data_IF_010032361956
#
_entry.id   IF_010032361956
#
_cell.length_a   1.000
_cell.length_b   1.000
_cell.length_c   1.000
_cell.angle_alpha   90.00
_cell.angle_beta   90.00
_cell.angle_gamma   90.00
#
_symmetry.space_group_name_H-M   'P 1'
#
loop_
_entity.id
_entity.type
_entity.pdbx_description
1 polymer ?
#
# COMPACT_ATOMS: atom_id res chain seq x y z
N UNK A 1 -36.95 -33.51 66.32
CA UNK A 1 -36.42 -32.78 65.07
C UNK A 1 -35.91 -33.99 64.22
N UNK A 2 -36.95 -34.84 63.59
CA UNK A 2 -37.75 -34.22 62.06
C UNK A 2 -36.81 -33.79 61.15
N UNK A 3 -36.54 -34.21 59.77
CA UNK A 3 -37.47 -35.66 59.58
C UNK A 3 -36.54 -35.16 58.07
N UNK A 4 -36.09 -36.30 57.30
CA UNK A 4 -36.30 -36.99 56.31
C UNK A 4 -36.65 -36.27 54.54
N UNK A 5 -36.12 -36.79 53.65
CA UNK A 5 -35.95 -38.05 53.00
C UNK A 5 -35.55 -37.63 51.70
N UNK A 6 -34.72 -38.86 51.50
CA UNK A 6 -34.39 -38.84 50.01
C UNK A 6 -35.39 -40.10 49.10
N UNK A 7 -35.51 -39.54 47.85
CA UNK A 7 -36.25 -40.44 46.95
C UNK A 7 -35.66 -40.77 45.43
N UNK A 8 -34.46 -41.31 44.76
CA UNK A 8 -34.75 -42.58 44.27
C UNK A 8 -35.71 -42.55 42.90
N UNK A 9 -35.00 -43.26 41.89
CA UNK A 9 -35.41 -43.26 40.65
C UNK A 9 -35.80 -44.95 40.83
N UNK A 10 -36.92 -44.69 39.45
CA UNK A 10 -37.32 -46.46 38.65
C UNK A 10 -38.08 -45.67 38.12
N UNK A 11 -37.44 -46.46 36.39
CA UNK A 11 -37.12 -47.97 36.27
C UNK A 11 -38.00 -48.54 35.75
N UNK A 12 -38.30 -48.17 33.82
CA UNK A 12 -38.36 -49.28 33.30
C UNK A 12 -38.30 -49.31 31.76
N UNK A 13 -37.37 -50.52 31.79
CA UNK A 13 -37.15 -50.91 29.97
C UNK A 13 -38.29 -51.39 28.97
N UNK A 14 -37.21 -50.87 28.21
CA UNK A 14 -38.02 -51.48 26.86
C UNK A 14 -37.34 -50.97 25.49
N UNK A 15 -36.96 -51.11 24.20
CA UNK A 15 -36.62 -52.21 23.85
C UNK A 15 -36.38 -51.59 21.89
N UNK A 16 -35.69 -52.26 21.35
CA UNK A 16 -35.47 -51.98 19.97
C UNK A 16 -34.76 -50.97 19.29
N UNK A 17 -33.85 -51.04 18.34
CA UNK A 17 -33.37 -51.21 17.15
C UNK A 17 -33.67 -50.06 15.81
N UNK A 18 -32.84 -49.73 15.26
CA UNK A 18 -33.26 -48.68 13.76
C UNK A 18 -32.29 -47.67 13.90
N UNK A 19 -30.88 -47.34 12.93
CA UNK A 19 -30.72 -46.77 11.99
C UNK A 19 -31.14 -46.55 10.58
N UNK A 20 -31.12 -46.14 9.87
CA UNK A 20 -30.21 -44.94 9.38
C UNK A 20 -30.94 -43.81 8.85
N UNK A 21 -30.58 -42.71 8.98
CA UNK A 21 -30.71 -40.98 8.21
C UNK A 21 -29.36 -40.48 7.89
N UNK A 22 -28.34 -40.61 6.58
CA UNK A 22 -28.76 -39.85 5.32
C UNK A 22 -28.45 -38.25 5.30
N UNK A 23 -27.48 -37.70 5.29
CA UNK A 23 -27.45 -36.50 4.32
C UNK A 23 -28.09 -35.63 4.18
N UNK A 24 -27.50 -34.77 4.11
CA UNK A 24 -27.48 -33.30 3.67
C UNK A 24 -28.56 -32.42 3.54
N UNK A 25 -28.41 -30.68 3.07
CA UNK A 25 -27.52 -30.48 2.03
C UNK A 25 -26.89 -28.94 2.84
N UNK A 26 -25.86 -28.61 1.87
CA UNK A 26 -25.50 -28.07 1.34
C UNK A 26 -26.24 -25.96 1.44
N UNK A 27 -25.39 -25.18 2.81
CA UNK A 27 -25.73 -23.64 2.17
C UNK A 27 -24.59 -23.03 1.95
N UNK A 28 -25.09 -22.64 0.89
CA UNK A 28 -23.93 -21.66 -0.32
C UNK A 28 -23.21 -20.39 0.21
N UNK A 29 -22.18 -20.24 0.10
CA UNK A 29 -21.45 -18.93 0.26
C UNK A 29 -21.62 -17.63 -0.05
N UNK A 30 -22.53 -16.29 0.46
CA UNK A 30 -23.20 -15.42 0.07
C UNK A 30 -21.92 -14.63 -0.98
N UNK A 31 -22.43 -14.38 -2.14
CA UNK A 31 -21.49 -13.20 -2.43
C UNK A 31 -20.86 -12.01 -1.93
N UNK A 32 -19.91 -11.79 -2.40
CA UNK A 32 -19.35 -10.38 -2.60
C UNK A 32 -19.94 -9.43 -2.02
N UNK A 33 -20.11 -8.58 -1.39
CA UNK A 33 -20.73 -6.93 -1.62
C UNK A 33 -19.89 -6.20 -2.32
N UNK A 34 -20.89 -6.04 -3.61
CA UNK A 34 -21.24 -5.11 -4.71
C UNK A 34 -20.56 -3.65 -3.81
N UNK A 35 -19.41 -2.83 -4.20
CA UNK A 35 -19.58 -1.47 -3.93
C UNK A 35 -20.80 -0.47 -4.11
N UNK A 36 -21.54 0.23 -3.49
CA UNK A 36 -22.57 0.79 -4.00
C UNK A 36 -21.86 2.03 -4.63
N UNK A 37 -22.57 2.10 -5.85
CA UNK A 37 -22.38 3.29 -6.97
C UNK A 37 -23.31 4.29 -6.41
N UNK A 38 -22.44 5.34 -5.86
CA UNK A 38 -22.90 6.86 -5.39
C UNK A 38 -23.14 7.65 -6.70
N UNK A 39 -24.15 7.33 -7.11
CA UNK A 39 -24.39 8.99 -8.45
C UNK A 39 -25.62 9.53 -8.19
N UNK A 40 -25.75 10.84 -8.90
CA UNK A 40 -26.99 11.18 -9.06
C UNK A 40 -27.25 12.61 -7.68
N UNK A 41 -27.52 13.61 -8.20
CA UNK A 41 -27.71 14.20 -9.23
C UNK A 41 -28.21 16.18 -9.10
N UNK A 42 -27.80 17.02 -9.34
CA UNK A 42 -28.01 18.00 -9.44
C UNK A 42 -27.94 19.12 -11.06
N UNK A 43 -29.22 19.36 -11.46
CA UNK A 43 -28.76 19.85 -12.53
C UNK A 43 -28.71 21.43 -12.65
N UNK A 44 -28.29 22.07 -13.71
CA UNK A 44 -27.88 23.11 -13.45
C UNK A 44 -28.82 24.76 -13.53
N UNK A 45 -28.79 25.67 -12.53
CA UNK A 45 -29.61 26.89 -12.34
C UNK A 45 -29.23 27.81 -13.41
N UNK A 46 -29.86 27.82 -15.10
CA UNK A 46 -29.69 28.75 -16.08
C UNK A 46 -29.58 30.30 -15.06
N UNK A 47 -29.29 31.31 -15.29
CA UNK A 47 -29.14 33.09 -15.67
C UNK A 47 -28.26 33.45 -16.55
N UNK A 48 -29.31 34.45 -17.19
CA UNK A 48 -28.51 35.04 -18.95
C UNK A 48 -27.75 36.40 -18.20
N UNK A 49 -26.47 35.82 -19.45
CA UNK A 49 -25.87 37.60 -20.28
C UNK A 49 -26.39 38.86 -19.55
N UNK A 50 -25.10 39.63 -19.67
CA UNK A 50 -25.10 40.56 -20.15
C UNK A 50 -23.57 41.12 -20.65
N UNK A 51 -22.62 41.16 -21.48
CA UNK A 51 -23.05 42.28 -22.53
C UNK A 51 -22.95 43.41 -22.30
N UNK A 52 -21.72 44.15 -21.91
CA UNK A 52 -21.43 45.03 -22.76
C UNK A 52 -19.89 45.61 -23.19
N UNK A 53 -19.91 46.16 -24.53
CA UNK A 53 -19.22 46.44 -25.73
C UNK A 53 -18.36 47.36 -24.96
N UNK A 54 -17.30 48.36 -25.56
CA UNK A 54 -16.62 48.80 -25.92
C UNK A 54 -15.40 49.21 -25.95
N UNK A 55 -14.41 49.16 -26.62
CA UNK A 55 -14.09 50.19 -28.18
C UNK A 55 -13.03 51.36 -27.17
N UNK A 56 -11.51 51.07 -27.98
CA UNK A 56 -10.72 51.89 -27.94
C UNK A 56 -9.78 52.41 -28.42
N UNK A 57 -9.30 52.01 -29.72
CA UNK A 57 -8.31 52.21 -30.17
C UNK A 57 -7.38 53.18 -30.50
N UNK A 58 -6.13 52.74 -31.26
CA UNK A 58 -4.87 53.94 -31.61
C UNK A 58 -3.54 53.54 -30.66
N UNK A 59 -2.43 53.68 -31.85
CA UNK A 59 -2.12 53.98 -32.66
C UNK A 59 -0.22 53.58 -32.69
N UNK A 60 0.12 53.56 -33.19
CA UNK A 60 1.81 54.05 -33.28
C UNK A 60 2.50 54.53 -32.07
N UNK A 61 3.98 54.19 -32.15
CA UNK A 61 5.16 54.41 -33.37
C UNK A 61 6.12 53.50 -33.05
N UNK A 62 6.78 53.83 -34.73
CA UNK A 62 7.98 52.97 -35.07
C UNK A 62 9.15 53.78 -34.13
N UNK A 63 10.08 52.87 -33.91
CA UNK A 63 11.46 53.65 -33.65
C UNK A 63 12.72 51.97 -33.85
N UNK A 64 13.49 52.60 -35.27
CA UNK A 64 14.44 51.66 -35.14
C UNK A 64 16.29 52.44 -35.10
N UNK A 65 16.64 51.52 -34.32
CA UNK A 65 18.32 51.98 -34.68
C UNK A 65 18.60 50.49 -34.62
N UNK A 66 19.92 50.78 -35.29
CA UNK A 66 20.87 50.23 -36.23
C UNK A 66 21.69 49.43 -35.46
N UNK A 67 22.63 48.32 -35.79
CA UNK A 67 23.77 48.18 -36.40
C UNK A 67 24.34 47.30 -35.15
N UNK A 68 25.02 46.12 -35.47
CA UNK A 68 26.16 46.05 -36.40
C UNK A 68 27.04 44.55 -36.65
N UNK A 69 27.46 44.08 -37.97
CA UNK A 69 28.34 43.14 -38.32
C UNK A 69 28.50 41.72 -37.57
N UNK A 70 28.98 40.96 -38.33
CA UNK A 70 29.44 40.65 -39.37
C UNK A 70 30.00 38.99 -39.81
N UNK A 71 29.57 38.71 -40.88
CA UNK A 71 30.45 37.46 -41.63
C UNK A 71 30.70 36.49 -41.07
N UNK A 72 30.68 35.23 -41.64
CA UNK A 72 30.94 34.58 -43.16
C UNK A 72 30.49 33.08 -43.13
N UNK A 73 29.48 32.72 -43.52
CA UNK A 73 29.81 32.03 -45.05
C UNK A 73 30.57 30.75 -45.00
N UNK A 74 30.27 29.52 -45.60
CA UNK A 74 31.11 29.02 -46.60
C UNK A 74 29.91 27.58 -46.65
N UNK A 75 29.70 27.29 -47.86
CA UNK A 75 29.00 26.30 -48.49
C UNK A 75 30.06 25.54 -49.20
N UNK A 76 29.26 24.44 -48.94
CA UNK A 76 29.54 23.25 -50.99
C UNK A 76 29.08 21.78 -50.24
N UNK A 77 27.99 21.30 -50.76
CA UNK A 77 27.33 19.74 -51.02
C UNK A 77 28.20 19.03 -51.81
N UNK A 78 27.70 17.39 -52.26
CA UNK A 78 26.35 16.62 -52.30
C UNK A 78 27.09 15.34 -51.80
N UNK A 79 25.86 14.95 -51.79
CA UNK A 79 25.59 13.04 -52.25
C UNK A 79 25.74 12.02 -51.32
N UNK A 80 25.43 10.84 -50.82
CA UNK A 80 24.33 9.64 -51.53
C UNK A 80 23.00 9.03 -51.08
N UNK A 81 22.12 8.76 -51.57
CA UNK A 81 21.41 7.88 -50.77
C UNK A 81 21.64 6.80 -50.91
N UNK A 82 21.50 5.89 -50.02
CA UNK A 82 21.26 4.69 -49.53
C UNK A 82 19.80 3.93 -48.13
N UNK A 83 18.94 3.87 -48.77
CA UNK A 83 17.66 3.00 -48.07
C UNK A 83 18.30 1.97 -47.18
N UNK A 84 17.89 2.19 -45.78
CA UNK A 84 17.24 0.22 -44.58
C UNK A 84 16.95 1.00 -43.74
N UNK A 85 15.80 0.44 -42.89
CA UNK A 85 14.88 0.40 -42.23
C UNK A 85 15.02 0.60 -40.90
N UNK A 86 13.90 1.78 -40.09
CA UNK A 86 14.10 1.96 -38.72
C UNK A 86 13.32 0.81 -38.35
N UNK A 87 14.06 -0.10 -37.42
CA UNK A 87 13.74 -0.53 -36.62
C UNK A 87 14.08 -0.53 -35.21
N UNK A 88 14.40 1.04 -34.81
CA UNK A 88 14.69 0.81 -32.88
C UNK A 88 12.89 0.62 -32.32
N UNK A 89 13.21 -0.45 -31.74
CA UNK A 89 12.02 -0.43 -30.80
C UNK A 89 12.43 0.49 -29.52
N UNK A 90 11.93 1.83 -29.81
CA UNK A 90 11.93 2.79 -28.54
C UNK A 90 11.75 1.50 -26.92
N UNK A 91 12.76 1.37 -26.25
CA UNK A 91 12.75 0.99 -24.94
C UNK A 91 11.58 2.08 -24.36
N UNK A 92 10.74 1.57 -23.80
CA UNK A 92 9.56 2.68 -22.84
C UNK A 92 10.06 2.51 -21.39
N UNK A 93 10.64 1.25 -20.93
CA UNK A 93 11.51 1.24 -19.28
C UNK A 93 11.89 2.42 -18.62
N UNK A 94 12.68 3.33 -19.62
CA UNK A 94 13.25 4.43 -18.90
C UNK A 94 12.36 5.28 -18.41
N UNK A 95 11.22 5.33 -18.50
CA UNK A 95 9.93 6.44 -18.08
C UNK A 95 9.26 5.81 -16.62
N UNK A 96 8.90 4.90 -16.33
CA UNK A 96 8.76 3.95 -15.69
C UNK A 96 9.97 3.32 -14.94
N UNK A 97 10.81 4.68 -14.29
CA UNK A 97 11.77 4.73 -13.51
C UNK A 97 11.10 4.90 -12.48
N UNK A 98 10.78 3.56 -11.52
CA UNK A 98 10.67 3.68 -9.84
C UNK A 98 11.13 5.35 -9.31
N UNK A 99 10.60 6.11 -8.78
CA UNK A 99 11.24 6.92 -8.35
C UNK A 99 12.97 6.56 -7.33
N UNK A 100 13.96 7.27 -7.48
CA UNK A 100 14.98 6.56 -7.18
C UNK A 100 15.28 5.61 -6.59
N UNK A 101 15.35 3.87 -6.35
CA UNK A 101 15.76 3.49 -5.55
C UNK A 101 17.25 3.62 -4.93
N UNK A 102 17.25 4.51 -3.89
CA UNK A 102 18.62 4.80 -3.45
C UNK A 102 18.65 5.42 -2.08
N UNK A 103 17.70 4.81 -1.29
CA UNK A 103 17.38 4.60 0.38
C UNK A 103 15.87 3.86 0.49
N UNK A 104 16.60 2.70 0.57
CA UNK A 104 15.40 2.08 1.68
C UNK A 104 15.05 2.96 3.07
N UNK A 105 13.63 3.49 3.02
CA UNK A 105 13.44 4.05 4.20
C UNK A 105 13.38 3.12 4.77
N UNK A 106 14.12 3.18 6.01
CA UNK A 106 14.21 2.45 7.32
C UNK A 106 12.83 3.48 8.05
N UNK A 107 12.48 2.46 8.61
CA UNK A 107 10.88 2.81 9.42
C UNK A 107 11.81 3.65 10.26
N UNK A 108 11.57 4.69 10.16
CA UNK A 108 12.15 6.01 11.10
C UNK A 108 11.26 6.25 11.92
N UNK A 109 10.65 5.77 12.81
CA UNK A 109 9.71 5.99 13.97
C UNK A 109 10.30 7.62 14.50
N UNK A 110 9.69 8.63 14.72
CA UNK A 110 9.88 10.10 15.18
C UNK A 110 10.62 10.31 16.42
N UNK A 111 11.92 10.57 16.14
CA UNK A 111 13.29 10.68 16.80
C UNK A 111 12.81 10.61 18.61
N UNK A 112 13.16 10.29 19.43
CA UNK A 112 13.92 10.66 20.16
C UNK A 112 14.30 9.18 21.22
N UNK A 113 16.09 8.69 21.47
CA UNK A 113 17.02 8.50 22.19
C UNK A 113 18.50 8.16 21.62
N UNK A 114 19.07 8.80 21.59
CA UNK A 114 20.61 8.66 22.09
C UNK A 114 20.80 7.30 21.17
N UNK A 115 21.99 7.45 20.08
CA UNK A 115 23.22 6.54 20.20
C UNK A 115 23.87 5.68 21.03
N UNK A 116 23.93 4.14 21.23
CA UNK A 116 24.30 3.34 22.11
C UNK A 116 23.29 2.23 22.43
N UNK A 117 22.95 1.32 22.42
CA UNK A 117 23.67 -0.14 22.36
C UNK A 117 23.02 -1.13 21.68
N UNK A 118 24.31 -2.18 21.50
CA UNK A 118 23.66 -2.91 21.01
C UNK A 118 23.22 -4.33 21.47
N UNK A 119 22.00 -3.92 22.36
CA UNK A 119 21.24 -4.74 23.22
C UNK A 119 20.63 -5.89 22.86
N UNK A 120 20.25 -6.94 22.84
CA UNK A 120 19.24 -7.94 22.55
C UNK A 120 18.06 -7.49 22.84
N UNK A 121 16.88 -7.30 21.96
CA UNK A 121 15.80 -6.61 22.70
C UNK A 121 15.33 -7.82 24.21
N UNK A 122 15.35 -9.12 24.16
CA UNK A 122 15.19 -10.33 24.80
C UNK A 122 16.61 -10.32 25.27
N UNK A 123 15.92 -10.81 26.69
CA UNK A 123 17.30 -11.47 27.99
C UNK A 123 17.50 -12.79 27.04
N UNK A 124 19.35 -12.93 27.24
CA UNK A 124 19.49 -14.15 26.88
C UNK A 124 18.95 -15.58 27.59
N UNK A 125 17.73 -15.70 27.15
CA UNK A 125 16.90 -17.11 27.40
C UNK A 125 18.01 -18.23 26.90
N UNK A 126 19.18 -18.96 27.52
CA UNK A 126 19.66 -19.56 27.13
C UNK A 126 20.11 -20.25 25.68
N UNK A 127 20.63 -19.59 25.26
CA UNK A 127 20.85 -19.67 23.87
C UNK A 127 20.99 -21.20 22.90
N UNK A 128 21.92 -21.42 24.02
CA UNK A 128 22.75 -23.20 23.97
C UNK A 128 21.95 -24.07 23.29
N UNK A 129 20.58 -24.53 23.21
CA UNK A 129 19.74 -25.75 23.07
C UNK A 129 19.41 -24.95 21.33
N UNK A 130 18.67 -24.11 21.10
CA UNK A 130 18.29 -23.95 19.68
C UNK A 130 19.29 -23.14 18.64
N UNK A 131 20.34 -22.19 19.40
CA UNK A 131 21.63 -21.60 18.68
C UNK A 131 21.94 -22.78 17.63
N UNK A 132 22.27 -23.79 18.22
CA UNK A 132 22.94 -24.90 17.65
C UNK A 132 22.49 -25.83 16.40
N UNK A 133 21.06 -25.85 16.57
CA UNK A 133 20.43 -26.34 15.72
C UNK A 133 19.85 -26.03 14.13
N UNK A 134 20.14 -26.65 13.64
CA UNK A 134 19.22 -25.77 11.77
C UNK A 134 17.85 -26.17 12.08
N UNK A 135 17.62 -24.97 11.00
CA UNK A 135 15.93 -24.64 11.16
C UNK A 135 15.31 -26.23 10.64
N UNK A 136 15.60 -26.95 9.84
CA UNK A 136 15.42 -28.30 9.43
C UNK A 136 15.16 -29.23 10.76
N UNK A 137 16.29 -29.55 11.66
CA UNK A 137 15.45 -29.98 12.70
C UNK A 137 14.71 -29.17 13.84
N UNK A 138 14.57 -27.95 13.58
CA UNK A 138 14.11 -27.34 14.39
C UNK A 138 12.04 -27.33 13.65
N UNK A 139 12.04 -27.37 12.60
CA UNK A 139 11.06 -27.72 11.51
C UNK A 139 10.26 -29.16 11.70
N UNK A 140 11.47 -30.82 12.27
CA UNK A 140 10.94 -31.56 12.79
C UNK A 140 11.07 -31.96 14.44
N UNK A 141 11.19 -30.80 15.06
CA UNK A 141 11.05 -31.37 16.72
C UNK A 141 9.64 -31.74 17.22
N UNK A 142 9.76 -32.43 17.83
CA UNK A 142 8.48 -32.86 18.70
C UNK A 142 7.66 -31.64 19.86
N UNK A 143 8.67 -30.93 20.37
CA UNK A 143 8.16 -29.98 21.58
C UNK A 143 7.88 -28.66 20.66
N UNK A 144 7.71 -28.39 19.43
CA UNK A 144 7.02 -26.99 18.36
C UNK A 144 5.29 -27.59 18.34
N UNK A 145 4.58 -26.33 18.68
CA UNK A 145 3.11 -26.69 18.11
C UNK A 145 3.28 -26.17 17.18
N UNK A 146 2.24 -26.90 16.48
CA UNK A 146 2.14 -26.27 14.52
C UNK A 146 1.00 -25.42 14.86
N UNK A 147 1.37 -24.04 14.06
CA UNK A 147 -0.17 -23.27 14.02
C UNK A 147 -0.88 -23.54 12.76
N UNK A 148 0.12 -23.94 11.80
CA UNK A 148 -0.69 -24.23 10.13
C UNK A 148 -0.75 -26.19 10.16
N UNK A 149 -1.74 -26.64 9.31
CA UNK A 149 -1.88 -27.97 8.98
C UNK A 149 -0.50 -28.65 8.42
N UNK A 150 0.50 -27.68 7.77
CA UNK A 150 1.68 -27.97 6.60
C UNK A 150 2.44 -28.31 7.30
N UNK A 151 2.37 -27.59 9.19
CA UNK A 151 3.57 -28.01 9.38
C UNK A 151 5.01 -26.94 9.51
N UNK A 152 4.47 -25.72 8.64
CA UNK A 152 5.55 -24.56 7.95
C UNK A 152 5.69 -23.79 8.64
N UNK A 153 4.63 -23.08 10.00
CA UNK A 153 4.47 -22.26 11.08
C UNK A 153 4.13 -23.29 11.99
N UNK A 154 5.44 -23.32 12.81
CA UNK A 154 5.27 -23.72 14.61
C UNK A 154 5.59 -22.30 15.23
N UNK A 155 5.23 -22.58 16.59
CA UNK A 155 5.37 -22.05 17.51
C UNK A 155 5.78 -23.03 18.98
N UNK A 156 7.25 -21.92 19.92
CA UNK A 156 6.78 -22.71 20.98
C UNK A 156 7.34 -21.71 21.85
N UNK A 157 6.46 -22.04 23.05
CA UNK A 157 6.26 -20.99 23.99
C UNK A 157 7.35 -20.97 24.97
N UNK A 158 7.95 -19.91 25.52
CA UNK A 158 9.16 -19.92 26.18
C UNK A 158 9.03 -19.23 27.52
N UNK A 159 8.20 -18.10 27.29
CA UNK A 159 7.42 -17.83 28.63
C UNK A 159 5.85 -17.89 28.83
N UNK A 160 4.65 -18.32 29.50
CA UNK A 160 3.73 -18.25 29.38
C UNK A 160 3.35 -16.65 30.01
N UNK A 161 1.67 -16.68 29.08
CA UNK A 161 1.00 -15.09 28.84
C UNK A 161 0.07 -15.89 30.23
N UNK A 162 -0.76 -15.11 30.50
CA UNK A 162 -1.82 -14.39 31.06
C UNK A 162 -2.78 -15.38 30.56
N UNK A 163 -2.88 -16.45 31.51
CA UNK A 163 -4.09 -17.50 31.18
C UNK A 163 -5.39 -17.02 31.05
N UNK A 164 -6.01 -15.78 32.06
CA UNK A 164 -6.93 -15.90 32.37
C UNK A 164 -7.72 -14.30 31.66
N UNK A 165 -6.94 -13.92 30.57
CA UNK A 165 -7.10 -13.19 29.40
C UNK A 165 -7.29 -13.83 28.16
N UNK A 166 -8.40 -13.41 27.60
CA UNK A 166 -8.19 -13.98 26.31
C UNK A 166 -7.55 -13.63 25.31
N UNK A 167 -7.27 -13.99 24.28
CA UNK A 167 -6.42 -13.89 23.23
C UNK A 167 -6.72 -13.43 22.12
N UNK A 168 -5.96 -12.63 21.35
CA UNK A 168 -6.59 -11.47 20.32
C UNK A 168 -7.58 -12.31 19.39
N UNK A 169 -8.50 -11.54 18.70
CA UNK A 169 -9.57 -12.05 17.57
C UNK A 169 -8.66 -11.17 16.14
N UNK A 170 -9.21 -12.02 15.08
CA UNK A 170 -9.11 -11.41 13.99
C UNK A 170 -9.53 -9.89 13.85
N UNK A 171 -8.97 -8.76 13.47
CA UNK A 171 -9.67 -7.60 12.99
C UNK A 171 -9.37 -6.66 14.66
N UNK A 172 -8.52 -7.22 15.29
CA UNK A 172 -8.15 -6.05 16.62
C UNK A 172 -6.31 -5.60 16.31
N UNK A 173 -6.55 -4.78 16.89
CA UNK A 173 -5.15 -3.99 16.98
C UNK A 173 -4.36 -4.60 18.12
N UNK A 174 -3.04 -5.27 17.52
CA UNK A 174 -2.26 -5.89 18.33
C UNK A 174 -1.22 -5.12 18.59
N UNK A 175 -0.61 -4.82 19.35
CA UNK A 175 0.97 -4.33 19.97
C UNK A 175 2.22 -5.81 20.19
N UNK A 176 2.96 -5.98 19.60
CA UNK A 176 3.91 -6.69 19.80
C UNK A 176 5.59 -5.85 20.01
N UNK A 177 6.15 -7.16 20.45
CA UNK A 177 7.90 -6.73 20.89
C UNK A 177 8.36 -7.87 20.20
N UNK A 178 9.19 -7.56 18.83
CA UNK A 178 9.71 -8.80 17.83
C UNK A 178 11.21 -8.40 17.89
N UNK A 179 11.85 -9.91 17.63
CA UNK A 179 12.96 -9.49 16.74
C UNK A 179 13.20 -11.40 16.00
N UNK A 180 13.32 -10.39 14.80
CA UNK A 180 13.59 -11.93 13.72
C UNK A 180 14.84 -12.18 13.44
N UNK A 181 15.45 -13.58 13.13
CA UNK A 181 16.75 -14.18 13.09
C UNK A 181 16.68 -14.92 11.40
N UNK A 182 17.66 -14.98 10.98
CA UNK A 182 17.90 -15.81 9.84
C UNK A 182 18.46 -16.92 10.57
N UNK A 183 18.52 -18.00 9.35
CA UNK A 183 19.38 -19.17 9.92
C UNK A 183 20.92 -19.16 10.25
N UNK A 184 21.36 -18.10 9.36
CA UNK A 184 22.86 -17.79 9.98
C UNK A 184 23.13 -16.81 11.23
N UNK A 185 21.86 -16.37 11.96
CA UNK A 185 21.40 -15.98 13.14
C UNK A 185 22.04 -14.28 12.82
N UNK A 186 22.06 -13.70 11.51
CA UNK A 186 22.04 -12.65 11.49
C UNK A 186 20.54 -11.87 11.63
N UNK A 187 20.52 -11.24 12.82
CA UNK A 187 19.12 -10.05 13.06
C UNK A 187 18.54 -9.42 11.54
N UNK A 188 17.88 -9.31 11.30
CA UNK A 188 17.08 -9.23 10.20
C UNK A 188 16.07 -8.22 10.76
N UNK A 189 15.20 -8.05 11.82
CA UNK A 189 13.92 -7.35 12.00
C UNK A 189 14.24 -7.70 13.84
N UNK A 190 13.69 -5.98 14.01
CA UNK A 190 13.89 -5.52 15.35
C UNK A 190 13.10 -4.56 15.37
N UNK A 191 11.75 -4.87 16.41
CA UNK A 191 10.81 -3.87 16.75
C UNK A 191 10.15 -4.26 18.28
N UNK A 192 10.62 -2.54 19.25
CA UNK A 192 10.53 -3.08 21.11
C UNK A 192 8.24 -2.71 21.01
N UNK A 193 8.06 -2.24 20.08
CA UNK A 193 6.50 -2.16 19.79
C UNK A 193 5.86 -2.05 18.33
N UNK A 194 5.96 -2.85 18.06
CA UNK A 194 5.55 -2.91 16.62
C UNK A 194 3.68 -3.14 17.14
N UNK A 195 3.21 -2.11 16.25
CA UNK A 195 1.67 -2.03 16.08
C UNK A 195 0.82 -2.91 15.00
N UNK A 196 0.28 -3.42 14.96
CA UNK A 196 -0.53 -3.90 13.36
C UNK A 196 -2.02 -4.42 13.75
N UNK A 197 -3.41 -4.47 12.64
CA UNK A 197 -4.27 -4.94 12.67
C UNK A 197 -4.02 -6.09 12.04
N UNK A 198 -4.83 -7.25 12.67
CA UNK A 198 -4.48 -9.06 12.25
C UNK A 198 -5.44 -9.12 11.16
N UNK A 199 -5.16 -9.60 10.08
CA UNK A 199 -5.81 -9.77 9.03
C UNK A 199 -5.70 -8.50 7.91
N UNK A 200 -5.69 -7.72 8.24
CA UNK A 200 -5.24 -6.61 7.18
C UNK A 200 -4.17 -6.82 6.15
N UNK A 201 -3.29 -7.46 6.73
CA UNK A 201 -1.52 -7.75 5.90
C UNK A 201 -1.17 -6.75 5.93
N UNK A 202 -1.04 -5.92 7.43
CA UNK A 202 0.07 -4.97 7.60
C UNK A 202 1.64 -5.21 7.78
N UNK A 203 1.71 -7.09 8.31
CA UNK A 203 2.71 -7.55 8.20
C UNK A 203 2.48 -8.74 7.99
N UNK A 204 3.80 -9.36 7.39
CA UNK A 204 3.21 -10.95 6.83
C UNK A 204 2.54 -11.85 7.26
N UNK A 205 2.07 -13.02 7.33
CA UNK A 205 1.07 -13.73 7.63
C UNK A 205 1.55 -14.85 8.74
N UNK A 206 2.54 -15.24 9.13
CA UNK A 206 3.41 -15.77 9.88
C UNK A 206 3.46 -14.74 11.27
N UNK A 207 3.48 -13.61 11.49
CA UNK A 207 3.28 -12.65 12.51
C UNK A 207 1.43 -12.68 12.68
N UNK A 208 0.89 -12.67 11.92
CA UNK A 208 -0.81 -12.35 11.77
C UNK A 208 -1.04 -13.24 13.14
N UNK A 209 -1.05 -14.97 12.31
CA UNK A 209 -1.41 -15.67 12.93
C UNK A 209 -0.67 -16.38 14.42
N UNK A 210 0.55 -15.88 14.69
CA UNK A 210 1.66 -15.86 15.75
C UNK A 210 0.57 -15.34 16.89
N UNK A 211 -0.01 -13.48 16.42
CA UNK A 211 -0.30 -13.26 17.36
C UNK A 211 -1.91 -13.37 18.46
N UNK A 212 -2.67 -14.21 16.97
CA UNK A 212 -4.10 -14.52 17.49
C UNK A 212 -3.68 -15.75 18.26
N UNK A 213 -2.78 -16.78 17.81
CA UNK A 213 -2.41 -18.03 19.23
C UNK A 213 -1.57 -17.33 20.54
N UNK A 214 -1.52 -16.38 20.61
CA UNK A 214 -0.76 -15.51 22.08
C UNK A 214 -1.75 -15.40 22.74
N UNK A 215 -0.82 -15.63 24.33
CA UNK A 215 -2.13 -14.81 25.61
C UNK A 215 -1.08 -13.37 26.08
N UNK A 216 -1.66 -12.56 26.36
CA UNK A 216 -0.89 -11.31 26.37
C UNK A 216 0.05 -11.97 27.49
N UNK A 217 1.39 -11.21 27.52
CA UNK A 217 2.40 -11.11 28.03
C UNK A 217 3.16 -12.59 27.48
N UNK A 218 2.73 -13.44 26.63
CA UNK A 218 3.47 -14.88 26.63
C UNK A 218 4.62 -14.23 25.55
N UNK A 219 5.76 -14.88 25.41
CA UNK A 219 6.81 -15.04 24.95
C UNK A 219 6.66 -15.69 24.12
N UNK A 220 6.65 -16.43 22.75
CA UNK A 220 6.86 -17.50 21.98
C UNK A 220 8.26 -17.22 21.09
N UNK A 221 9.07 -18.56 20.68
CA UNK A 221 9.54 -18.81 19.39
C UNK A 221 8.58 -18.94 17.81
N UNK A 222 8.65 -18.61 17.49
CA UNK A 222 8.25 -18.48 16.11
C UNK A 222 8.90 -18.99 15.05
N UNK A 223 8.72 -20.22 14.33
CA UNK A 223 9.53 -21.03 13.45
C UNK A 223 8.62 -20.75 11.58
N UNK A 224 9.36 -19.73 11.10
CA UNK A 224 8.64 -19.46 10.08
C UNK A 224 9.23 -20.02 8.73
N UNK A 225 8.02 -20.80 7.70
CA UNK A 225 9.05 -20.95 6.20
C UNK A 225 8.74 -19.91 5.39
N UNK A 226 9.20 -19.49 4.72
CA UNK A 226 9.69 -18.77 3.45
C UNK A 226 8.22 -18.28 2.94
N UNK A 227 7.17 -19.32 2.95
CA UNK A 227 5.70 -18.90 2.57
C UNK A 227 4.99 -18.10 3.46
N UNK A 228 5.61 -17.92 4.52
CA UNK A 228 4.56 -17.42 5.27
C UNK A 228 5.30 -16.18 6.04
N UNK A 229 6.11 -15.86 5.48
CA UNK A 229 6.89 -14.27 5.36
C UNK A 229 7.23 -14.08 4.41
N UNK A 230 8.46 -13.45 4.05
CA UNK A 230 8.73 -13.04 2.67
C UNK A 230 9.06 -13.79 1.21
N UNK A 231 8.67 -15.17 1.33
CA UNK A 231 8.77 -15.90 0.17
C UNK A 231 9.88 -15.80 -0.90
N UNK A 232 9.51 -15.81 -2.16
CA UNK A 232 10.72 -16.15 -3.36
C UNK A 232 10.91 -14.69 -3.47
N UNK A 233 10.80 -13.65 -3.19
CA UNK A 233 11.26 -12.22 -3.40
C UNK A 233 12.31 -11.88 -2.40
N UNK A 234 11.81 -12.40 -0.68
CA UNK A 234 12.60 -12.08 0.00
C UNK A 234 12.60 -10.68 0.40
N UNK A 235 13.58 -9.96 1.15
CA UNK A 235 13.56 -8.28 1.83
C UNK A 235 14.69 -8.18 1.36
N UNK A 236 15.10 -6.95 0.20
CA UNK A 236 16.10 -6.47 -0.04
C UNK A 236 16.65 -5.28 1.05
N UNK A 237 17.37 -5.30 1.36
CA UNK A 237 19.11 -6.36 1.48
C UNK A 237 18.67 -7.61 2.33
N UNK A 238 18.36 -7.35 3.49
CA UNK A 238 18.18 -8.30 5.25
C UNK A 238 17.55 -9.38 4.84
N UNK A 239 16.54 -9.73 3.91
CA UNK A 239 16.59 -11.12 3.96
C UNK A 239 16.37 -11.84 2.62
N UNK A 240 17.53 -12.87 2.35
CA UNK A 240 17.21 -13.34 1.37
C UNK A 240 15.83 -14.02 0.55
N UNK A 241 16.02 -14.47 -0.86
CA UNK A 241 14.75 -15.03 -1.68
C UNK A 241 14.67 -16.48 -0.56
N UNK A 242 13.42 -17.04 -0.50
CA UNK A 242 13.26 -17.96 0.27
C UNK A 242 13.54 -18.66 1.93
N UNK A 243 14.03 -16.81 2.17
CA UNK A 243 14.65 -17.21 3.95
C UNK A 243 13.44 -17.76 4.55
N UNK A 244 14.22 -18.81 5.60
CA UNK A 244 12.68 -19.40 6.60
C UNK A 244 13.66 -18.54 7.91
N UNK A 245 12.73 -17.80 8.57
CA UNK A 245 13.38 -16.83 9.64
C UNK A 245 12.51 -17.51 11.39
N UNK A 246 13.35 -17.59 11.91
CA UNK A 246 13.26 -17.78 13.54
C UNK A 246 12.74 -16.50 14.13
N UNK A 247 11.41 -16.37 14.66
CA UNK A 247 11.18 -14.71 15.69
C UNK A 247 10.93 -15.44 16.96
N UNK A 248 11.27 -13.83 17.70
CA UNK A 248 11.07 -14.13 19.27
C UNK A 248 10.06 -13.03 19.22
N UNK A 249 9.01 -13.44 19.61
CA UNK A 249 8.02 -12.44 19.64
C UNK A 249 7.20 -12.75 21.25
N UNK A 250 6.97 -11.53 21.80
CA UNK A 250 5.68 -10.86 22.75
C UNK A 250 4.80 -10.37 22.41
N UNK A 251 3.59 -11.13 22.94
CA UNK A 251 2.37 -10.04 23.05
C UNK A 251 2.43 -9.45 23.79
N UNK A 252 2.41 -8.08 23.85
CA UNK A 252 2.48 -6.83 25.07
C UNK A 252 1.10 -6.54 25.30
N UNK A 253 -0.23 -7.05 24.24
CA UNK A 253 -1.36 -6.42 24.19
C UNK A 253 -1.98 -6.00 22.90
N UNK A 254 -2.83 -6.12 23.25
CA UNK A 254 -4.36 -6.09 22.08
C UNK A 254 -5.66 -4.87 22.45
N UNK A 255 -6.08 -4.28 21.71
CA UNK A 255 -7.57 -3.59 21.67
C UNK A 255 -8.44 -3.82 19.92
N UNK A 256 -9.73 -3.52 20.41
CA UNK A 256 -10.21 -3.11 19.15
C UNK A 256 -9.83 -2.03 18.80
N UNK A 257 -10.00 -2.12 17.18
CA UNK A 257 -9.13 -1.18 16.14
C UNK A 257 -9.96 -0.16 16.30
N UNK A 258 -9.19 1.40 16.12
CA UNK A 258 -9.90 2.66 16.81
C UNK A 258 -11.10 2.77 15.33
N UNK A 259 -11.89 3.47 16.06
CA UNK A 259 -12.97 4.20 15.05
C UNK A 259 -11.92 5.29 14.13
N UNK A 260 -12.35 5.25 12.94
CA UNK A 260 -11.46 6.32 12.17
C UNK A 260 -11.74 7.30 12.32
N UNK A 261 -13.01 7.64 12.54
CA UNK A 261 -13.98 9.04 12.94
C UNK A 261 -13.34 9.62 14.24
N UNK A 262 -12.71 8.63 15.38
CA UNK A 262 -12.54 9.24 16.37
C UNK A 262 -10.63 9.61 16.23
N UNK A 263 -9.94 8.97 15.41
CA UNK A 263 -8.82 9.11 15.45
C UNK A 263 -7.98 10.96 15.70
N UNK A 264 -7.18 10.88 15.97
CA UNK A 264 -6.00 12.53 15.93
C UNK A 264 -5.94 12.20 15.10
N UNK A 265 -5.26 13.64 14.63
CA UNK A 265 -4.79 14.16 12.98
C UNK A 265 -3.29 13.31 13.32
N UNK A 266 -2.61 13.27 14.39
CA UNK A 266 -1.17 12.40 14.53
C UNK A 266 -1.40 11.16 14.55
N UNK A 267 -2.34 10.46 14.72
CA UNK A 267 -2.44 9.23 14.29
C UNK A 267 -3.12 8.63 13.10
N UNK A 268 -3.71 9.50 12.69
CA UNK A 268 -4.73 9.30 11.13
C UNK A 268 -3.14 9.59 10.22
N UNK A 269 -2.26 10.36 10.63
CA UNK A 269 -1.06 9.93 9.55
C UNK A 269 -0.10 9.57 9.80
N UNK A 270 0.02 8.73 10.99
CA UNK A 270 0.73 7.39 11.24
C UNK A 270 0.25 6.25 10.66
N UNK A 271 -0.74 6.06 11.03
CA UNK A 271 -1.35 5.01 10.68
C UNK A 271 -1.52 4.98 8.90
N UNK A 272 -1.93 5.91 8.11
CA UNK A 272 -2.52 6.53 6.93
C UNK A 272 -0.68 6.16 6.10
N UNK A 273 0.39 6.98 6.46
CA UNK A 273 1.43 6.53 6.37
C UNK A 273 2.04 5.53 6.63
N UNK A 274 1.95 4.57 7.75
CA UNK A 274 2.15 2.82 8.00
C UNK A 274 0.96 2.05 6.86
N UNK A 275 -0.01 2.15 5.89
CA UNK A 275 -0.42 1.74 5.80
C UNK A 275 0.03 2.32 4.53
N UNK A 276 0.21 3.43 3.79
CA UNK A 276 0.99 3.25 2.50
C UNK A 276 2.78 3.29 2.22
N UNK A 277 3.02 2.85 2.98
CA UNK A 277 4.70 2.54 3.04
C UNK A 277 4.34 0.68 3.16
N UNK A 278 2.94 -0.02 3.48
CA UNK A 278 3.34 -0.91 3.32
C UNK A 278 2.50 -1.30 1.56
N UNK A 279 1.91 -0.38 1.23
CA UNK A 279 1.64 -0.48 -0.10
C UNK A 279 2.76 -0.28 -0.78
N UNK A 280 3.61 0.96 -0.94
CA UNK A 280 5.02 0.56 -1.88
C UNK A 280 5.63 -0.72 -1.18
N UNK A 281 5.83 -1.44 -0.15
CA UNK A 281 6.39 -2.84 -0.31
C UNK A 281 5.62 -3.66 -1.01
N UNK A 282 4.38 -3.77 -1.00
CA UNK A 282 3.71 -4.92 -2.01
C UNK A 282 4.12 -4.65 -3.47
N UNK A 283 4.04 -3.05 -4.03
CA UNK A 283 4.23 -2.44 -5.30
C UNK A 283 5.60 -3.08 -5.75
N UNK A 284 6.59 -2.58 -4.49
CA UNK A 284 8.09 -3.07 -5.27
C UNK A 284 8.00 -4.60 -5.72
N UNK A 285 7.20 -5.30 -5.13
CA UNK A 285 7.25 -6.66 -5.48
C UNK A 285 6.02 -6.99 -6.55
N UNK A 286 5.91 -6.21 -7.45
CA UNK A 286 4.92 -6.57 -8.71
C UNK A 286 3.29 -6.92 -8.28
N UNK A 287 2.94 -7.13 -6.68
CA UNK A 287 1.62 -7.19 -6.34
C UNK A 287 1.17 -6.31 -6.24
N UNK A 288 0.18 -5.94 -7.28
CA UNK A 288 0.26 -4.53 -7.67
C UNK A 288 -1.83 -4.56 -7.26
N UNK A 289 -2.23 -5.41 -7.28
CA UNK A 289 -3.40 -5.98 -6.53
C UNK A 289 -3.56 -5.68 -5.08
N UNK A 290 -2.76 -6.56 -3.99
CA UNK A 290 -2.48 -6.30 -2.96
C UNK A 290 -2.05 -4.34 -2.24
N UNK A 291 -0.87 -3.94 -3.07
CA UNK A 291 -0.95 -2.47 -3.41
C UNK A 291 -2.06 -1.35 -3.52
N UNK A 292 -2.93 -1.86 -3.98
CA UNK A 292 -4.00 -0.76 -4.34
C UNK A 292 -4.94 -1.36 -3.18
N UNK A 293 -5.01 -2.07 -2.66
CA UNK A 293 -6.03 -2.71 -1.80
C UNK A 293 -5.25 -1.98 -0.36
N UNK A 294 -4.04 -1.92 0.04
CA UNK A 294 -3.87 -1.22 0.84
C UNK A 294 -3.60 0.72 1.13
N UNK A 295 -3.10 0.80 -0.57
CA UNK A 295 -3.81 2.81 -0.44
C UNK A 295 -5.01 2.47 -0.26
N UNK A 296 -5.95 1.89 -0.66
CA UNK A 296 -7.40 2.14 -0.14
C UNK A 296 -7.37 2.27 0.95
N UNK A 297 -6.46 0.96 1.87
CA UNK A 297 -6.92 1.37 3.48
C UNK A 297 -6.10 2.61 4.06
N UNK A 298 -4.72 3.26 3.33
CA UNK A 298 -4.32 4.27 3.73
C UNK A 298 -5.24 5.25 3.68
N UNK A 299 -5.89 5.56 2.20
CA UNK A 299 -6.78 6.80 2.25
C UNK A 299 -8.20 6.75 3.20
N UNK A 300 -9.04 5.66 3.28
CA UNK A 300 -10.03 5.81 4.07
C UNK A 300 -9.54 6.78 5.24
N UNK A 301 -8.50 6.36 5.96
CA UNK A 301 -7.97 6.66 7.47
C UNK A 301 -7.09 8.42 7.01
N UNK A 302 -6.62 8.80 5.76
CA UNK A 302 -6.16 9.84 5.74
C UNK A 302 -7.21 10.68 5.02
N UNK A 303 -8.53 10.44 4.93
CA UNK A 303 -9.99 11.41 4.32
C UNK A 303 -10.97 11.02 5.17
N UNK A 304 -11.10 10.36 5.92
CA UNK A 304 -12.09 10.18 7.63
C UNK A 304 -11.94 11.53 8.03
N UNK A 305 -12.76 12.69 7.87
CA UNK A 305 -12.90 13.89 8.91
C UNK A 305 -14.07 13.49 9.57
N UNK A 306 -13.00 13.91 11.32
CA UNK A 306 -14.07 13.94 12.12
C UNK A 306 -14.89 15.11 12.34
N UNK A 307 -16.29 15.18 12.75
CA UNK A 307 -16.99 16.35 12.23
C UNK A 307 -17.23 17.73 13.55
N UNK A 308 -16.48 17.26 14.55
CA UNK A 308 -16.29 18.13 16.03
C UNK A 308 -15.68 18.33 16.37
N UNK A 309 -14.39 18.66 15.55
CA UNK A 309 -13.14 19.45 15.72
C UNK A 309 -12.87 21.04 15.78
N UNK A 310 -13.03 21.65 15.81
CA UNK A 310 -13.21 23.39 15.58
C UNK A 310 -11.76 24.14 16.21
N UNK A 311 -10.35 24.48 15.59
CA UNK A 311 -9.45 25.40 15.89
C UNK A 311 -8.39 25.11 14.84
N UNK A 312 -8.02 26.77 14.40
CA UNK A 312 -7.50 27.01 13.57
C UNK A 312 -5.59 26.64 13.42
N UNK A 313 -5.49 26.09 14.80
CA UNK A 313 -4.07 25.50 14.85
C UNK A 313 -4.17 23.91 14.02
N UNK A 314 -5.56 23.07 13.47
CA UNK A 314 -5.82 22.02 13.13
C UNK A 314 -5.24 22.79 11.20
N UNK A 315 -5.60 23.87 10.79
CA UNK A 315 -5.23 24.23 8.97
C UNK A 315 -3.93 23.45 8.53
N UNK A 316 -2.59 24.03 9.56
CA UNK A 316 -1.38 23.37 9.05
C UNK A 316 -1.33 21.83 9.55
N UNK A 317 -2.34 21.55 10.19
CA UNK A 317 -1.84 19.55 10.35
C UNK A 317 -3.00 19.12 9.40
N UNK A 318 -4.03 19.49 8.86
CA UNK A 318 -4.58 19.11 7.83
C UNK A 318 -4.27 19.63 6.26
N UNK A 319 -3.26 20.36 6.32
CA UNK A 319 -2.75 20.69 5.10
C UNK A 319 -1.24 19.58 5.44
N UNK A 320 -1.01 19.10 6.27
CA UNK A 320 0.00 18.19 6.41
C UNK A 320 -0.59 16.57 6.03
N UNK A 321 -1.88 16.67 6.61
CA UNK A 321 -2.84 15.00 5.92
C UNK A 321 -2.82 15.62 4.58
N UNK A 322 -3.43 16.04 4.19
CA UNK A 322 -3.47 16.80 2.71
C UNK A 322 -2.52 16.05 2.03
N UNK A 323 -1.06 16.66 2.13
CA UNK A 323 0.43 15.75 1.66
C UNK A 323 0.40 14.42 1.78
N UNK A 324 0.05 13.41 2.56
CA UNK A 324 0.08 12.54 2.85
C UNK A 324 -0.92 12.00 1.97
N UNK A 325 -2.17 12.54 1.92
CA UNK A 325 -3.51 11.94 1.26
C UNK A 325 -3.08 11.63 -0.55
N UNK A 326 -2.75 13.23 -0.74
CA UNK A 326 -1.71 13.43 -2.42
C UNK A 326 -0.33 11.85 -2.96
N UNK A 327 0.23 11.51 -1.53
CA UNK A 327 1.28 10.84 -1.94
C UNK A 327 0.79 9.40 -1.87
N UNK A 328 -0.37 9.48 -1.45
CA UNK A 328 -1.37 8.32 -1.59
C UNK A 328 -1.76 8.19 -2.68
N UNK A 329 -2.83 8.65 -3.03
CA UNK A 329 -3.14 8.98 -4.24
C UNK A 329 -2.16 8.56 -5.33
N UNK A 330 -1.63 9.09 -5.86
CA UNK A 330 -0.44 9.27 -6.60
C UNK A 330 -0.04 7.82 -6.63
N UNK A 331 0.06 7.08 -5.52
CA UNK A 331 0.69 5.69 -5.64
C UNK A 331 -0.58 5.01 -5.88
N UNK A 332 -1.42 5.03 -5.66
CA UNK A 332 -2.61 4.36 -5.89
C UNK A 332 -2.98 4.52 -7.48
N UNK A 333 -2.90 5.80 -8.24
CA UNK A 333 -2.38 5.90 -9.47
C UNK A 333 -2.33 5.04 -10.63
N UNK A 334 -0.62 4.87 -9.73
CA UNK A 334 0.44 4.25 -10.45
C UNK A 334 0.02 2.52 -10.53
N UNK A 335 -0.57 2.15 -9.46
CA UNK A 335 -0.92 0.65 -9.05
C UNK A 335 -1.85 0.63 -9.91
N UNK A 336 -2.84 1.40 -10.16
CA UNK A 336 -4.06 0.80 -11.02
C UNK A 336 -3.57 1.17 -12.83
N UNK A 337 -2.65 1.78 -12.59
CA UNK A 337 -2.14 1.96 -14.30
C UNK A 337 -1.25 0.97 -14.47
N UNK A 338 -0.45 -0.01 -13.33
CA UNK A 338 -0.09 -1.23 -13.52
C UNK A 338 -0.62 -2.21 -13.76
N UNK A 339 -1.85 -2.30 -12.99
CA UNK A 339 -3.36 -3.21 -13.48
C UNK A 339 -3.71 -3.18 -14.79
N UNK A 340 -3.76 -2.29 -15.53
CA UNK A 340 -4.69 -1.86 -16.78
C UNK A 340 -6.01 -1.34 -16.38
N UNK A 341 -6.36 -0.61 -14.95
CA UNK A 341 -7.69 0.13 -14.61
C UNK A 341 -7.38 1.60 -15.09
N UNK A 342 -7.80 1.49 -16.18
CA UNK A 342 -7.02 2.84 -16.84
C UNK A 342 -8.37 4.03 -16.11
N UNK A 343 -10.08 3.56 -16.58
CA UNK A 343 -10.73 5.05 -15.85
C UNK A 343 -10.70 4.68 -14.70
N UNK A 344 -10.26 4.00 -13.74
CA UNK A 344 -9.83 4.17 -12.03
C UNK A 344 -8.72 4.96 -11.77
N UNK A 345 -7.99 4.72 -12.79
CA UNK A 345 -6.52 5.87 -12.69
C UNK A 345 -6.53 7.31 -13.13
N UNK A 346 -7.81 7.42 -14.06
CA UNK A 346 -7.83 8.80 -14.74
C UNK A 346 -8.69 9.55 -13.62
N UNK A 347 -9.66 8.51 -12.73
CA UNK A 347 -10.60 9.17 -11.75
C UNK A 347 -9.38 9.41 -10.52
N UNK A 348 -8.71 8.89 -10.12
CA UNK A 348 -7.63 8.76 -9.05
C UNK A 348 -6.62 9.91 -9.54
N UNK A 349 -6.59 10.58 -10.30
CA UNK A 349 -5.33 11.16 -11.40
C UNK A 349 -6.04 12.90 -11.30
N UNK A 350 -7.96 12.38 -11.15
CA UNK A 350 -8.02 13.86 -10.91
C UNK A 350 -8.61 14.00 -9.72
N UNK A 351 -8.90 12.95 -8.96
CA UNK A 351 -8.70 13.38 -7.20
C UNK A 351 -7.57 14.07 -6.64
N UNK A 352 -6.05 14.03 -6.91
CA UNK A 352 -5.10 14.83 -6.68
C UNK A 352 -4.82 16.05 -7.58
N UNK A 353 -5.30 16.22 -8.60
CA UNK A 353 -5.49 17.64 -9.02
C UNK A 353 -6.81 18.62 -8.39
N UNK A 354 -7.56 17.89 -8.08
CA UNK A 354 -8.40 18.48 -7.25
C UNK A 354 -7.98 19.06 -5.99
N UNK A 355 -7.15 18.35 -5.33
CA UNK A 355 -6.34 18.66 -4.14
C UNK A 355 -4.89 19.56 -4.11
N UNK A 356 -4.53 19.33 -5.55
CA UNK A 356 -2.95 19.84 -6.00
C UNK A 356 -2.74 20.03 -7.84
N UNK A 357 -3.48 21.34 -7.77
CA UNK A 357 -3.85 21.50 -9.53
C UNK A 357 -2.32 21.59 -10.02
N UNK A 358 -1.30 21.99 -8.99
CA UNK A 358 0.15 22.18 -9.68
C UNK A 358 1.13 20.90 -10.04
N UNK A 359 0.37 19.73 -9.64
CA UNK A 359 1.07 17.98 -9.13
C UNK A 359 1.19 17.85 -10.35
N UNK A 360 2.63 17.68 -11.40
CA UNK A 360 3.03 17.41 -12.49
C UNK A 360 2.90 16.16 -12.98
N UNK A 361 3.04 15.05 -11.58
CA UNK A 361 2.66 13.46 -11.90
C UNK A 361 1.22 13.13 -12.24
N UNK A 362 0.80 13.49 -11.68
CA UNK A 362 -0.99 13.52 -12.21
C UNK A 362 -1.78 14.23 -12.82
N UNK A 363 -0.95 15.42 -13.26
CA UNK A 363 -1.00 16.15 -15.02
C UNK A 363 -0.60 15.18 -16.19
N UNK A 364 0.65 14.56 -16.03
CA UNK A 364 1.29 13.69 -16.56
C UNK A 364 0.44 12.68 -17.21
N UNK A 365 0.25 11.49 -15.94
CA UNK A 365 -0.54 10.64 -15.73
C UNK A 365 -1.95 10.66 -16.54
N UNK A 366 -2.49 11.98 -16.26
CA UNK A 366 -4.07 12.25 -16.58
C UNK A 366 -4.30 12.24 -18.73
N UNK A 367 -3.15 13.53 -18.74
CA UNK A 367 -2.55 13.75 -20.13
C UNK A 367 -2.06 12.59 -20.90
N UNK A 368 -1.71 11.44 -20.43
CA UNK A 368 -1.48 10.28 -21.07
C UNK A 368 -2.80 9.33 -21.32
N UNK A 369 -3.21 8.80 -19.90
CA UNK A 369 -4.48 8.14 -20.14
C UNK A 369 -5.52 8.91 -21.23
N UNK A 370 -6.04 9.76 -21.39
CA UNK A 370 -6.65 10.95 -22.40
C UNK A 370 -6.20 10.76 -23.17
N UNK A 371 -4.71 10.55 -24.15
CA UNK A 371 -4.31 10.82 -24.96
C UNK A 371 -4.80 8.93 -25.69
N UNK A 372 -4.88 7.98 -25.02
CA UNK A 372 -4.72 7.06 -25.03
C UNK A 372 -6.27 6.19 -25.21
N UNK A 373 -6.90 7.54 -24.88
CA UNK A 373 -8.71 7.07 -24.46
C UNK A 373 -9.05 8.18 -26.38
N UNK A 374 -8.18 8.93 -26.65
CA UNK A 374 -8.91 9.65 -27.95
C UNK A 374 -8.56 10.54 -27.73
N UNK A 375 -9.12 11.64 -26.44
CA UNK A 375 -9.54 12.62 -26.13
C UNK A 375 -8.33 13.43 -26.10
N UNK A 376 -7.59 14.08 -27.57
CA UNK A 376 -6.34 14.33 -27.45
C UNK A 376 -5.84 15.99 -27.24
N UNK A 377 -7.53 16.60 -27.35
CA UNK A 377 -7.36 18.02 -27.22
C UNK A 377 -7.51 18.39 -25.72
N UNK A 378 -7.96 17.18 -24.67
CA UNK A 378 -8.08 17.69 -23.44
C UNK A 378 -6.65 17.21 -23.19
N UNK A 379 -6.15 16.29 -23.44
CA UNK A 379 -4.98 15.66 -23.24
C UNK A 379 -3.58 16.57 -23.55
N UNK A 380 -3.57 17.03 -24.74
CA UNK A 380 -2.52 18.38 -25.21
C UNK A 380 -2.63 19.37 -23.96
N UNK A 381 -3.88 19.97 -23.66
CA UNK A 381 -3.66 21.24 -22.91
C UNK A 381 -2.78 20.88 -20.94
N UNK A 382 -3.80 19.43 -20.85
CA UNK A 382 -3.05 19.22 -19.75
C UNK A 382 -1.35 18.80 -20.05
N UNK A 383 -1.03 17.93 -21.18
CA UNK A 383 0.41 17.69 -20.80
C UNK A 383 1.40 19.09 -21.29
N UNK A 384 0.51 20.22 -22.14
CA UNK A 384 0.66 21.01 -22.05
C UNK A 384 0.86 22.04 -20.40
N UNK A 385 0.12 21.81 -19.81
CA UNK A 385 0.18 22.82 -18.16
C UNK A 385 1.17 21.98 -17.70
N UNK A 386 1.43 20.28 -17.43
CA UNK A 386 2.76 19.78 -17.35
C UNK A 386 4.14 20.39 -17.65
N UNK A 387 4.07 20.35 -18.75
CA UNK A 387 4.97 21.10 -19.08
C UNK A 387 6.02 22.28 -18.86
N UNK A 388 4.37 23.28 -18.41
CA UNK A 388 5.55 24.48 -18.55
C UNK A 388 5.23 24.55 -16.82
N UNK A 389 5.18 23.68 -15.53
CA UNK A 389 5.47 23.58 -14.83
C UNK A 389 6.96 23.14 -14.48
N UNK A 390 7.35 22.08 -15.01
CA UNK A 390 8.57 21.30 -15.65
C UNK A 390 8.56 21.05 -16.97
N UNK A 391 9.37 22.09 -17.21
CA UNK A 391 9.97 22.58 -18.79
C UNK A 391 10.84 21.44 -19.56
N UNK A 392 11.90 20.95 -18.35
CA UNK A 392 12.80 19.90 -18.51
C UNK A 392 12.55 18.59 -18.65
N UNK A 393 11.28 17.94 -18.53
CA UNK A 393 10.58 16.74 -18.47
C UNK A 393 10.43 16.47 -20.22
N UNK A 394 11.44 16.11 -20.62
CA UNK A 394 11.73 15.39 -22.06
C UNK A 394 10.65 13.97 -22.72
N UNK A 395 10.23 13.74 -21.22
CA UNK A 395 8.68 12.74 -21.34
C UNK A 395 7.61 13.52 -22.26
N UNK A 396 7.09 14.61 -21.49
CA UNK A 396 5.81 15.37 -21.80
C UNK A 396 6.20 15.94 -23.01
N UNK A 397 7.16 16.42 -23.68
CA UNK A 397 7.59 16.79 -25.37
C UNK A 397 7.34 15.73 -25.82
N UNK A 398 7.61 14.46 -25.50
CA UNK A 398 7.58 12.87 -26.47
C UNK A 398 6.22 12.85 -26.28
N UNK A 399 5.19 12.96 -25.19
CA UNK A 399 3.76 12.48 -25.27
C UNK A 399 2.89 13.28 -26.17
N UNK A 400 3.01 15.04 -25.76
CA UNK A 400 2.68 16.14 -26.16
C UNK A 400 2.90 15.22 -28.14
N UNK A 401 4.10 15.26 -28.57
CA UNK A 401 4.62 14.98 -30.18
C UNK A 401 4.07 13.90 -30.77
N UNK A 402 3.78 12.96 -29.73
CA UNK A 402 2.54 11.90 -29.89
C UNK A 402 1.53 12.10 -30.19
N UNK A 403 0.87 12.73 -29.35
CA UNK A 403 -0.84 12.81 -29.54
C UNK A 403 -0.68 14.47 -30.33
N UNK A 404 -0.04 14.74 -30.43
CA UNK A 404 0.14 15.75 -32.03
C UNK A 404 0.11 15.30 -33.44
N UNK A 405 1.01 14.64 -33.02
CA UNK A 405 0.98 13.56 -34.77
C UNK A 405 -0.56 12.72 -34.94
N UNK A 406 -0.77 13.30 -35.76
CA UNK A 406 -2.14 12.38 -36.59
C UNK A 406 -1.63 11.20 -36.77
N UNK A 407 -2.02 10.20 -35.56
CA UNK A 407 -1.78 8.82 -36.22
C UNK A 407 -2.82 8.71 -37.49
N UNK A 408 -1.89 8.25 -38.64
CA UNK A 408 -3.26 7.86 -39.61
C UNK A 408 -4.01 6.95 -39.12
N UNK A 409 -5.21 7.40 -39.27
CA UNK A 409 -6.40 6.61 -38.88
C UNK A 409 -5.77 5.33 -39.69
N UNK A 410 -5.84 4.17 -38.80
CA UNK A 410 -6.10 2.68 -39.02
C UNK A 410 -7.16 2.63 -39.22
N UNK A 411 -7.35 2.73 -41.12
CA UNK A 411 -8.47 2.20 -41.38
C UNK A 411 -9.10 0.97 -41.06
N UNK A 412 -10.40 1.14 -40.70
CA UNK A 412 -11.21 -0.43 -41.12
C UNK A 412 -10.66 -0.42 -42.04
N UNK A 413 -10.46 -2.15 -42.06
CA UNK A 413 -10.57 -2.97 -43.06
C UNK A 413 -11.13 -4.63 -42.25
#
# INVERSE_FOLDING_TARGET
MQEELQAAESGESLGRLGGPTEACPDAGIPGTPMVPNLFSSSQPRSRQRQREEDNGARSLDEDSIQGRTSASLALEEPAVLLADGIEDAVDIRGLMKAPGCGKTVRFQIPLAVTEHNEESLFPDWQPEEWTTSIFEELFSAEDWVDITDDGLLRKKIVQQGLQQWTRPVWGQEVTVKLQGILEDRTVVEKDSKLVFVTGEGDVHQALERCAVSMHPEEISLLLTNSQYAYGRQGRDPDVPAWASLLYEVQLLGFRDKPDPLTLSIPDRIRIGNQKRERGNFCFQREDYSMAARVYYMALDVLTTTSRDWDSALETEMEEEVRGYHIKCLNNLATAQLKMEQFDEALSTSRDVLALDPLNVKALFRMGKLLSDKGELGEALETLKKALKLEPSTKVCLLSISQTSSPVPALKAL
#
